data_IF_617923505641
#
_entry.id   IF_617923505641
#
_cell.length_a   1.000
_cell.length_b   1.000
_cell.length_c   1.000
_cell.angle_alpha   90.00
_cell.angle_beta   90.00
_cell.angle_gamma   90.00
#
_symmetry.space_group_name_H-M   'P 1'
#
loop_
_entity.id
_entity.type
_entity.pdbx_description
1 polymer ?
#
# COMPACT_ATOMS: atom_id res chain seq x y z
N UNK A 1 -1.88 -16.18 -19.09
CA UNK A 1 -1.67 -17.40 -18.14
C UNK A 1 -2.87 -16.10 -17.24
N UNK A 2 -3.35 -16.41 -16.88
CA UNK A 2 -4.72 -16.00 -15.45
C UNK A 2 -4.83 -16.56 -14.36
N UNK A 3 -4.85 -15.47 -13.10
CA UNK A 3 -5.47 -16.14 -11.67
C UNK A 3 -6.86 -16.41 -11.85
N UNK A 4 -7.33 -17.32 -10.78
CA UNK A 4 -8.52 -17.49 -10.56
C UNK A 4 -8.80 -17.66 -9.62
N UNK A 5 -9.83 -16.83 -8.72
CA UNK A 5 -10.15 -17.29 -7.32
C UNK A 5 -11.09 -18.42 -6.86
N UNK A 6 -10.89 -19.18 -6.28
CA UNK A 6 -12.07 -20.18 -6.10
C UNK A 6 -11.75 -20.79 -4.45
N UNK A 7 -12.99 -20.62 -3.34
CA UNK A 7 -13.12 -20.97 -2.20
C UNK A 7 -12.07 -20.67 -1.51
N UNK A 8 -11.43 -19.25 -1.44
CA UNK A 8 -10.39 -18.92 -0.56
C UNK A 8 -8.79 -20.05 -1.43
N UNK A 9 -9.49 -20.38 -2.44
CA UNK A 9 -7.61 -20.88 -2.92
C UNK A 9 -7.94 -19.88 -4.43
N UNK A 10 -6.40 -19.74 -4.95
CA UNK A 10 -5.91 -19.15 -6.36
C UNK A 10 -5.78 -20.49 -7.01
N UNK A 11 -6.04 -20.39 -8.40
CA UNK A 11 -5.75 -20.93 -9.86
C UNK A 11 -4.92 -20.05 -10.29
N UNK A 12 -3.77 -20.55 -11.12
CA UNK A 12 -3.07 -19.96 -11.49
C UNK A 12 -3.05 -21.12 -13.02
N UNK A 13 -3.86 -20.37 -14.30
CA UNK A 13 -4.04 -21.09 -15.70
C UNK A 13 -3.47 -20.50 -16.58
N UNK A 14 -3.00 -21.64 -17.22
CA UNK A 14 -1.90 -21.14 -18.67
C UNK A 14 -3.13 -20.67 -19.62
N UNK A 15 -2.62 -20.30 -20.82
CA UNK A 15 -3.82 -20.14 -22.08
C UNK A 15 -4.58 -21.24 -22.33
N UNK A 16 -4.07 -22.33 -22.23
CA UNK A 16 -5.03 -23.03 -22.59
C UNK A 16 -6.22 -23.32 -21.60
N UNK A 17 -6.20 -22.43 -20.89
CA UNK A 17 -6.92 -23.19 -19.40
C UNK A 17 -6.34 -24.24 -18.81
N UNK A 18 -5.64 -24.90 -18.99
CA UNK A 18 -5.29 -25.63 -18.15
C UNK A 18 -4.54 -25.22 -16.85
N UNK A 19 -4.53 -25.71 -15.12
CA UNK A 19 -3.65 -25.39 -14.20
C UNK A 19 -2.34 -25.91 -14.24
N UNK A 20 -1.96 -24.64 -14.25
CA UNK A 20 -0.27 -24.53 -14.07
C UNK A 20 0.11 -25.33 -12.83
N UNK A 21 0.45 -26.31 -12.40
CA UNK A 21 0.24 -26.83 -10.91
C UNK A 21 1.27 -26.71 -10.00
N UNK A 22 2.84 -25.98 -10.58
CA UNK A 22 4.10 -25.85 -9.66
C UNK A 22 3.72 -24.28 -8.88
N UNK A 23 3.08 -23.75 -10.09
CA UNK A 23 2.27 -22.16 -9.60
C UNK A 23 1.04 -22.50 -8.88
N UNK A 24 0.32 -22.92 -8.94
CA UNK A 24 -0.62 -23.25 -7.85
C UNK A 24 -0.34 -23.74 -6.93
N UNK A 25 0.29 -24.62 -6.39
CA UNK A 25 0.74 -25.28 -5.56
C UNK A 25 1.87 -24.13 -4.69
N UNK A 26 2.38 -23.25 -5.12
CA UNK A 26 3.48 -22.50 -4.17
C UNK A 26 2.72 -21.28 -3.89
N UNK A 27 1.14 -21.01 -4.87
CA UNK A 27 0.77 -19.18 -4.22
C UNK A 27 -0.19 -19.51 -3.22
N UNK A 28 -0.63 -21.47 -3.04
CA UNK A 28 -1.72 -21.38 -2.05
C UNK A 28 -1.19 -22.51 -0.71
N UNK A 29 0.33 -22.73 -0.61
CA UNK A 29 1.36 -23.50 -0.02
C UNK A 29 1.84 -21.84 0.52
N UNK A 30 2.34 -21.35 0.20
CA UNK A 30 3.31 -20.00 0.85
C UNK A 30 2.65 -18.67 1.16
N UNK A 31 1.18 -18.61 0.86
CA UNK A 31 0.41 -17.44 0.95
C UNK A 31 -0.89 -17.48 1.56
N UNK A 32 -1.54 -17.26 2.32
CA UNK A 32 -3.04 -16.92 2.77
C UNK A 32 -3.43 -16.31 1.91
N UNK A 33 -3.11 -15.08 2.21
CA UNK A 33 -3.92 -14.01 1.46
C UNK A 33 -4.03 -14.07 -0.20
N UNK A 34 -5.43 -13.90 -0.32
CA UNK A 34 -5.49 -13.56 -1.94
C UNK A 34 -4.69 -12.59 -2.89
N UNK A 35 -4.81 -11.39 -2.45
CA UNK A 35 -4.01 -10.28 -3.13
C UNK A 35 -2.58 -10.55 -2.72
N UNK A 36 -1.56 -10.81 -1.91
CA UNK A 36 -0.18 -11.30 -1.80
C UNK A 36 -0.18 -12.56 -3.21
N UNK A 37 -1.06 -13.85 -3.47
CA UNK A 37 -1.32 -14.47 -4.08
C UNK A 37 -1.19 -13.68 -5.95
N UNK A 38 -2.65 -13.05 -5.45
CA UNK A 38 -2.23 -12.26 -7.13
C UNK A 38 -1.21 -11.40 -7.31
N UNK A 39 -0.38 -10.80 -6.60
CA UNK A 39 0.84 -9.97 -7.11
C UNK A 39 2.00 -10.51 -7.28
N UNK A 40 2.11 -12.33 -6.44
CA UNK A 40 2.88 -12.93 -6.58
C UNK A 40 2.50 -13.76 -8.09
N UNK A 41 1.35 -13.83 -8.58
CA UNK A 41 1.00 -14.27 -9.83
C UNK A 41 1.47 -13.08 -11.20
N UNK A 42 1.67 -11.93 -10.58
CA UNK A 42 2.49 -11.11 -11.62
C UNK A 42 3.98 -11.37 -12.30
N UNK A 43 5.02 -11.49 -11.39
CA UNK A 43 6.01 -12.47 -11.38
C UNK A 43 5.99 -13.89 -12.14
N UNK A 44 5.39 -14.82 -11.39
CA UNK A 44 5.03 -16.09 -12.06
C UNK A 44 4.95 -15.98 -13.21
N UNK A 45 3.83 -15.15 -13.64
CA UNK A 45 3.43 -14.91 -15.81
C UNK A 45 4.87 -14.69 -16.38
N UNK A 46 5.58 -13.78 -15.75
CA UNK A 46 6.67 -13.76 -16.32
C UNK A 46 7.69 -14.35 -16.67
N UNK A 47 8.00 -15.17 -15.54
CA UNK A 47 8.74 -16.05 -15.31
C UNK A 47 8.29 -17.08 -16.28
N UNK A 48 6.98 -17.47 -16.51
CA UNK A 48 6.86 -18.63 -17.34
C UNK A 48 6.70 -17.94 -18.78
N UNK A 49 6.65 -16.99 -19.44
CA UNK A 49 6.69 -16.58 -20.34
C UNK A 49 8.13 -16.35 -20.88
N UNK A 50 8.97 -16.18 -20.01
CA UNK A 50 10.66 -16.15 -20.31
C UNK A 50 10.97 -17.64 -20.59
N UNK A 51 10.94 -19.37 -19.63
CA UNK A 51 10.83 -19.90 -19.94
C UNK A 51 9.97 -20.91 -21.05
N UNK A 52 8.85 -20.24 -21.70
CA UNK A 52 8.75 -20.70 -22.93
C UNK A 52 9.41 -20.06 -23.94
N UNK A 53 9.33 -18.49 -24.07
CA UNK A 53 10.53 -17.86 -25.13
C UNK A 53 11.91 -19.04 -25.32
N UNK A 54 12.70 -19.26 -24.18
CA UNK A 54 13.93 -20.05 -24.66
C UNK A 54 13.81 -21.57 -24.20
N UNK A 55 12.58 -21.90 -24.64
CA UNK A 55 12.21 -23.89 -24.25
C UNK A 55 13.09 -24.03 -22.96
N UNK A 56 12.84 -23.69 -22.02
CA UNK A 56 13.03 -23.94 -20.78
C UNK A 56 12.59 -24.84 -20.04
N UNK A 57 12.63 -25.98 -19.64
CA UNK A 57 12.59 -26.82 -18.29
C UNK A 57 13.30 -26.86 -17.14
N UNK A 58 12.70 -26.11 -16.26
CA UNK A 58 13.51 -26.29 -15.30
C UNK A 58 13.82 -27.61 -14.13
N UNK A 59 12.92 -28.41 -14.48
CA UNK A 59 12.78 -29.89 -14.12
C UNK A 59 13.83 -30.31 -14.70
N UNK A 60 13.85 -30.89 -16.14
CA UNK A 60 15.03 -31.36 -16.79
C UNK A 60 16.30 -30.78 -16.38
N UNK A 61 16.34 -29.53 -16.15
CA UNK A 61 17.54 -28.73 -16.15
C UNK A 61 18.42 -29.38 -14.41
N UNK A 62 17.55 -29.19 -14.21
CA UNK A 62 17.99 -29.92 -12.51
C UNK A 62 18.18 -31.13 -12.61
N UNK A 63 17.75 -32.33 -13.19
CA UNK A 63 18.51 -33.43 -13.70
C UNK A 63 19.59 -33.23 -13.97
N UNK A 64 19.99 -32.22 -14.56
CA UNK A 64 21.76 -32.26 -15.65
C UNK A 64 22.30 -31.45 -14.52
N UNK A 65 21.86 -31.04 -13.27
CA UNK A 65 22.67 -29.93 -11.98
C UNK A 65 22.66 -28.52 -12.61
N UNK A 66 21.62 -28.03 -13.52
CA UNK A 66 21.56 -26.84 -13.53
C UNK A 66 20.10 -26.33 -13.37
N UNK A 67 20.31 -24.70 -13.16
CA UNK A 67 18.99 -23.81 -13.36
C UNK A 67 19.26 -22.68 -14.04
N UNK A 68 18.93 -21.36 -14.18
CA UNK A 68 18.97 -20.16 -14.71
C UNK A 68 20.70 -20.50 -15.04
N UNK A 69 21.12 -19.70 -16.25
CA UNK A 69 22.58 -19.42 -16.77
C UNK A 69 22.44 -17.66 -16.33
N UNK A 70 23.64 -17.52 -16.38
CA UNK A 70 24.07 -15.76 -16.42
C UNK A 70 23.23 -15.16 -17.07
N UNK A 71 23.61 -15.67 -18.73
CA UNK A 71 22.83 -14.50 -19.38
C UNK A 71 21.31 -14.80 -19.64
N UNK A 72 20.88 -16.16 -19.08
CA UNK A 72 19.04 -15.74 -18.92
C UNK A 72 18.92 -15.31 -17.68
N UNK A 73 19.83 -14.80 -16.70
CA UNK A 73 19.11 -13.94 -15.34
C UNK A 73 19.09 -12.79 -15.84
N UNK A 74 20.32 -12.51 -16.41
CA UNK A 74 20.05 -10.88 -17.15
C UNK A 74 19.09 -10.21 -18.05
N UNK A 75 18.90 -11.78 -19.45
CA UNK A 75 17.73 -11.29 -20.21
C UNK A 75 16.33 -11.12 -19.25
N UNK A 76 16.27 -12.11 -18.08
CA UNK A 76 15.18 -12.01 -16.87
C UNK A 76 15.00 -10.31 -16.56
N UNK A 77 15.95 -10.26 -15.91
CA UNK A 77 16.05 -8.38 -15.30
C UNK A 77 15.67 -7.89 -16.27
N UNK A 78 16.00 -7.68 -17.78
CA UNK A 78 15.64 -6.76 -18.63
C UNK A 78 14.03 -7.35 -19.25
N UNK A 79 13.77 -7.82 -19.13
CA UNK A 79 12.09 -8.57 -19.24
C UNK A 79 11.32 -7.59 -18.01
N UNK A 80 11.66 -7.81 -16.77
CA UNK A 80 11.32 -7.02 -15.24
C UNK A 80 10.73 -5.65 -15.46
N UNK A 81 11.42 -4.85 -16.42
CA UNK A 81 11.24 -3.89 -16.84
C UNK A 81 9.86 -3.68 -17.98
N UNK A 82 9.78 -4.83 -18.38
CA UNK A 82 8.51 -4.44 -19.64
C UNK A 82 7.13 -4.76 -19.19
N UNK A 83 5.96 -4.36 -19.35
CA UNK A 83 4.68 -4.60 -18.94
C UNK A 83 4.54 -6.05 -19.21
N UNK A 84 3.91 -6.92 -18.52
CA UNK A 84 3.51 -8.24 -18.41
C UNK A 84 3.09 -8.65 -19.69
N UNK A 85 1.67 -8.30 -20.09
CA UNK A 85 0.89 -8.34 -20.90
C UNK A 85 1.57 -7.94 -22.64
N UNK A 86 2.85 -7.16 -22.47
CA UNK A 86 3.82 -6.93 -23.70
C UNK A 86 4.72 -8.20 -23.73
N UNK A 87 4.95 -8.64 -22.52
CA UNK A 87 6.19 -9.90 -22.49
C UNK A 87 5.43 -11.35 -22.82
N UNK A 88 3.97 -11.35 -22.16
CA UNK A 88 3.15 -12.13 -23.09
C UNK A 88 2.79 -12.07 -24.66
N UNK A 89 2.68 -11.42 -24.90
CA UNK A 89 2.23 -11.06 -26.92
C UNK A 89 3.68 -11.03 -27.27
N UNK A 90 4.80 -10.79 -26.65
CA UNK A 90 5.78 -10.93 -27.36
C UNK A 90 6.40 -12.72 -27.54
N UNK A 91 5.71 -13.63 -26.46
CA UNK A 91 6.03 -15.07 -26.17
C UNK A 91 5.23 -16.00 -27.39
N UNK A 92 4.06 -15.05 -28.13
CA UNK A 92 3.03 -15.28 -28.44
C UNK A 92 3.86 -15.44 -30.30
N UNK A 93 4.29 -14.39 -30.83
CA UNK A 93 4.74 -13.77 -31.95
C UNK A 93 6.30 -13.41 -32.46
N UNK A 94 6.99 -13.49 -31.11
CA UNK A 94 8.36 -13.13 -31.67
C UNK A 94 9.92 -13.67 -31.54
N UNK A 95 9.71 -15.12 -30.76
CA UNK A 95 10.85 -15.41 -30.43
C UNK A 95 11.53 -15.62 -32.31
N UNK A 96 11.05 -15.14 -33.58
CA UNK A 96 12.23 -14.67 -34.13
C UNK A 96 12.82 -13.54 -34.70
N UNK A 97 12.58 -12.59 -33.99
CA UNK A 97 12.82 -11.33 -33.60
C UNK A 97 13.99 -10.66 -33.02
N UNK A 98 14.13 -11.62 -31.43
CA UNK A 98 15.23 -10.91 -30.55
C UNK A 98 16.66 -10.86 -31.06
N UNK A 99 16.90 -11.85 -32.26
CA UNK A 99 18.00 -12.35 -32.45
C UNK A 99 18.75 -10.97 -33.30
N UNK A 100 17.80 -9.52 -33.55
CA UNK A 100 18.82 -8.32 -34.44
C UNK A 100 18.28 -6.87 -33.64
N UNK A 101 18.08 -6.55 -32.62
CA UNK A 101 17.57 -5.83 -31.73
C UNK A 101 18.72 -4.95 -32.05
N UNK A 102 18.69 -3.56 -33.03
CA UNK A 102 19.97 -2.33 -33.12
C UNK A 102 19.68 -1.81 -31.82
N UNK A 103 21.35 -1.20 -31.68
CA UNK A 103 21.34 -0.10 -30.62
C UNK A 103 20.85 0.77 -29.95
N UNK A 104 19.78 1.01 -31.32
CA UNK A 104 19.02 2.19 -31.51
C UNK A 104 17.48 1.92 -31.00
N UNK A 105 16.82 0.93 -30.90
CA UNK A 105 15.70 0.80 -29.95
C UNK A 105 15.63 0.26 -28.85
N UNK A 106 16.74 0.79 -28.08
CA UNK A 106 16.92 1.16 -26.84
C UNK A 106 16.26 2.37 -26.05
N UNK A 107 16.60 3.26 -26.78
CA UNK A 107 16.63 4.82 -26.77
C UNK A 107 14.62 4.81 -27.05
N UNK A 108 13.93 4.29 -27.89
CA UNK A 108 12.78 4.27 -28.23
C UNK A 108 11.68 3.48 -27.45
N UNK A 109 12.42 2.42 -26.78
CA UNK A 109 11.49 1.54 -25.91
C UNK A 109 11.14 2.15 -24.31
N UNK A 110 11.46 3.72 -23.81
CA UNK A 110 11.01 3.75 -22.58
C UNK A 110 9.82 4.00 -21.92
N UNK A 111 9.07 4.16 -23.29
CA UNK A 111 7.54 4.73 -23.08
C UNK A 111 6.85 4.14 -22.61
N UNK A 112 6.68 2.33 -21.97
CA UNK A 112 6.39 1.64 -21.56
C UNK A 112 6.62 1.26 -20.51
N UNK A 113 7.95 1.31 -19.90
CA UNK A 113 9.20 0.91 -18.78
C UNK A 113 8.34 0.85 -17.72
N UNK A 114 8.08 -0.37 -16.80
CA UNK A 114 7.53 -0.39 -15.50
C UNK A 114 8.68 0.45 -14.75
N UNK A 115 8.51 1.07 -13.34
CA UNK A 115 9.18 1.61 -12.18
C UNK A 115 10.30 0.51 -11.90
N UNK A 116 11.50 0.76 -11.68
CA UNK A 116 12.21 0.47 -10.92
C UNK A 116 11.78 -0.54 -9.80
N UNK A 117 10.95 0.00 -8.77
CA UNK A 117 10.31 -1.24 -7.30
C UNK A 117 9.41 -2.53 -8.25
N UNK A 118 8.77 -2.26 -9.63
CA UNK A 118 7.92 -3.18 -10.04
C UNK A 118 8.80 -4.26 -10.11
N UNK A 119 9.86 -3.96 -10.83
CA UNK A 119 11.00 -4.50 -11.75
C UNK A 119 11.88 -5.02 -10.35
N UNK A 120 11.74 -4.80 -9.74
CA UNK A 120 12.67 -4.89 -8.95
C UNK A 120 12.40 -6.46 -7.48
N UNK A 121 10.35 -6.12 -7.63
CA UNK A 121 9.53 -6.90 -6.70
C UNK A 121 9.00 -8.32 -7.45
N UNK A 122 8.75 -8.40 -8.94
CA UNK A 122 8.88 -9.11 -9.56
C UNK A 122 10.04 -10.22 -9.72
N UNK A 123 11.54 -9.50 -9.90
CA UNK A 123 12.40 -10.44 -9.66
C UNK A 123 12.46 -10.73 -8.27
N UNK A 124 11.99 -10.52 -6.87
CA UNK A 124 11.93 -11.22 -5.38
C UNK A 124 11.18 -12.07 -5.79
N UNK A 125 9.97 -11.71 -6.37
CA UNK A 125 8.70 -12.96 -6.42
C UNK A 125 9.25 -14.06 -7.25
N UNK A 126 10.06 -13.82 -8.51
CA UNK A 126 10.76 -14.86 -9.24
C UNK A 126 11.29 -16.15 -8.06
N UNK A 127 12.63 -14.95 -7.57
CA UNK A 127 13.78 -15.95 -6.59
C UNK A 127 13.05 -16.49 -5.59
N UNK A 128 11.49 -16.22 -5.25
CA UNK A 128 11.08 -16.48 -3.70
C UNK A 128 10.41 -18.15 -4.19
N UNK A 129 9.76 -17.83 -6.08
CA UNK A 129 9.14 -19.05 -6.26
C UNK A 129 9.79 -20.13 -6.45
N UNK A 130 11.77 -19.75 -7.38
CA UNK A 130 12.62 -20.69 -7.50
C UNK A 130 13.26 -21.23 -6.27
N UNK A 131 12.98 -20.63 -5.01
CA UNK A 131 14.04 -21.30 -3.87
C UNK A 131 12.43 -22.38 -3.36
N UNK A 132 11.72 -21.78 -2.97
CA UNK A 132 10.06 -23.04 -2.96
C UNK A 132 10.73 -24.10 -3.84
N UNK A 133 10.28 -23.97 -5.22
CA UNK A 133 10.30 -24.80 -6.70
C UNK A 133 11.48 -25.95 -5.98
N UNK A 134 12.64 -25.73 -6.11
CA UNK A 134 13.72 -26.84 -5.45
C UNK A 134 13.44 -26.67 -4.19
N UNK A 135 13.35 -26.48 -3.05
CA UNK A 135 13.26 -27.00 -2.17
C UNK A 135 11.78 -28.11 -1.88
N UNK A 136 10.60 -27.86 -2.60
CA UNK A 136 9.28 -28.73 -2.44
C UNK A 136 9.18 -29.45 -3.06
N UNK A 137 9.56 -29.60 -4.60
CA UNK A 137 9.81 -30.23 -5.70
C UNK A 137 10.72 -31.05 -6.40
N UNK A 138 12.12 -30.75 -6.44
CA UNK A 138 13.05 -30.88 -7.35
C UNK A 138 13.95 -31.49 -6.55
N UNK A 139 14.25 -30.93 -5.18
CA UNK A 139 15.04 -31.83 -4.40
C UNK A 139 14.93 -33.68 -4.08
N UNK A 140 13.52 -33.46 -3.90
CA UNK A 140 13.39 -34.51 -4.10
C UNK A 140 13.38 -36.08 -5.22
N UNK A 141 13.42 -34.84 -6.11
CA UNK A 141 13.64 -35.93 -7.82
C UNK A 141 15.12 -36.24 -7.76
N UNK A 142 16.03 -35.73 -7.23
CA UNK A 142 17.78 -35.44 -7.59
C UNK A 142 17.92 -36.55 -6.26
N UNK A 143 18.56 -37.88 -6.90
CA UNK A 143 18.85 -39.01 -6.23
C UNK A 143 20.36 -38.63 -5.92
N UNK A 144 20.94 -38.50 -6.66
CA UNK A 144 22.48 -38.15 -6.38
C UNK A 144 22.10 -36.72 -5.49
N UNK A 145 23.56 -37.33 -4.27
CA UNK A 145 23.49 -36.35 -3.56
C UNK A 145 24.50 -35.16 -3.91
N UNK A 146 25.56 -35.65 -4.69
CA UNK A 146 26.46 -34.80 -5.19
C UNK A 146 25.96 -33.79 -6.31
N UNK A 147 25.20 -34.25 -7.25
CA UNK A 147 24.29 -33.53 -7.49
C UNK A 147 23.12 -32.01 -6.93
N UNK A 148 22.49 -33.20 -5.97
CA UNK A 148 21.47 -32.19 -4.90
C UNK A 148 22.32 -30.70 -4.63
N UNK A 149 23.47 -31.48 -4.26
CA UNK A 149 24.15 -29.66 -3.04
C UNK A 149 24.77 -28.75 -4.73
N UNK A 150 25.13 -29.52 -5.81
CA UNK A 150 25.24 -28.29 -7.06
C UNK A 150 24.64 -27.37 -7.17
N UNK A 151 23.39 -28.34 -7.29
CA UNK A 151 21.84 -27.40 -7.64
C UNK A 151 21.58 -26.34 -6.81
N UNK A 152 21.73 -26.74 -5.80
CA UNK A 152 21.45 -26.31 -4.34
C UNK A 152 22.12 -24.71 -4.68
N UNK A 153 23.78 -24.82 -4.48
CA UNK A 153 24.11 -23.94 -4.77
C UNK A 153 24.45 -23.12 -5.91
N UNK A 154 23.31 -23.40 -6.93
CA UNK A 154 23.33 -22.81 -8.56
C UNK A 154 21.75 -22.27 -8.20
N UNK A 155 20.72 -22.47 -7.77
CA UNK A 155 19.96 -22.12 -6.83
C UNK A 155 19.71 -20.90 -5.99
N UNK A 156 20.24 -21.08 -5.18
CA UNK A 156 20.83 -20.08 -4.38
C UNK A 156 22.03 -18.83 -4.68
N UNK A 157 22.72 -19.40 -6.19
CA UNK A 157 23.34 -18.12 -6.81
C UNK A 157 22.36 -17.37 -7.29
N UNK A 158 21.68 -18.35 -8.32
CA UNK A 158 20.64 -17.37 -8.95
C UNK A 158 19.59 -16.42 -8.34
N UNK A 159 19.22 -16.73 -7.17
CA UNK A 159 18.61 -16.14 -6.18
C UNK A 159 19.34 -14.98 -5.53
N UNK A 160 20.63 -14.88 -5.09
CA UNK A 160 21.27 -14.10 -4.91
C UNK A 160 21.53 -13.00 -6.28
N UNK A 161 21.64 -13.63 -7.11
CA UNK A 161 21.81 -13.25 -8.55
C UNK A 161 20.64 -12.05 -8.85
N UNK A 162 19.38 -12.54 -8.55
CA UNK A 162 18.13 -12.02 -8.81
C UNK A 162 17.64 -10.50 -7.91
N UNK A 163 18.37 -11.17 -6.23
CA UNK A 163 18.03 -10.02 -5.10
C UNK A 163 19.01 -9.07 -5.74
N UNK A 164 20.67 -9.35 -6.36
CA UNK A 164 21.44 -8.27 -6.14
C UNK A 164 21.22 -7.31 -6.99
N UNK A 165 20.39 -7.81 -8.27
CA UNK A 165 19.56 -6.63 -9.19
C UNK A 165 18.52 -5.64 -8.37
N UNK A 166 18.11 -6.52 -7.61
CA UNK A 166 16.99 -5.67 -6.49
C UNK A 166 17.84 -4.02 -5.85
N UNK A 167 18.95 -4.93 -4.92
CA UNK A 167 19.98 -3.68 -4.54
C UNK A 167 19.92 -1.97 -5.28
N UNK A 168 20.08 -2.61 -6.52
CA UNK A 168 20.60 -1.37 -6.99
C UNK A 168 18.82 -0.46 -7.55
N UNK A 169 18.03 -1.62 -7.44
CA UNK A 169 16.82 -0.68 -7.87
C UNK A 169 15.62 -0.39 -6.91
N UNK A 170 16.03 -1.23 -5.60
CA UNK A 170 15.79 -0.11 -4.27
C UNK A 170 16.23 0.73 -4.19
N UNK A 171 16.08 2.47 -4.93
CA UNK A 171 16.30 3.64 -4.35
C UNK A 171 15.42 3.30 -3.27
N UNK A 172 16.37 3.38 -2.03
CA UNK A 172 15.84 3.48 -0.71
C UNK A 172 14.30 4.32 -0.05
N UNK A 173 13.44 3.82 0.13
CA UNK A 173 12.13 4.33 0.68
C UNK A 173 12.36 5.85 0.19
N UNK A 174 12.14 6.61 -0.88
CA UNK A 174 11.86 7.88 -1.42
C UNK A 174 11.75 8.70 -0.13
N UNK A 175 13.01 10.04 0.40
CA UNK A 175 13.01 10.88 1.79
C UNK A 175 11.63 11.68 1.31
N UNK A 176 10.70 11.64 0.49
CA UNK A 176 9.62 12.12 0.05
C UNK A 176 9.05 12.14 1.04
N UNK A 177 8.63 13.56 1.61
CA UNK A 177 7.84 14.12 2.55
C UNK A 177 6.36 13.88 1.74
N UNK A 178 5.10 13.30 2.58
CA UNK A 178 4.19 13.03 1.73
C UNK A 178 2.44 13.70 2.88
N UNK A 179 3.18 13.94 4.15
CA UNK A 179 2.27 14.33 4.80
C UNK A 179 2.09 16.11 4.55
N UNK A 180 0.92 16.69 4.52
CA UNK A 180 0.34 17.81 4.29
C UNK A 180 0.92 18.65 5.43
N UNK A 181 1.10 20.17 5.30
CA UNK A 181 1.48 21.37 5.97
C UNK A 181 0.55 21.08 7.50
N UNK A 182 0.60 21.28 9.00
CA UNK A 182 -0.28 21.25 10.00
C UNK A 182 -1.50 21.74 9.73
N UNK A 183 -1.45 23.19 9.24
CA UNK A 183 -2.12 24.12 9.04
C UNK A 183 -3.20 24.05 7.70
N UNK A 184 -2.72 23.47 7.12
CA UNK A 184 -3.67 22.75 5.53
C UNK A 184 -4.52 21.60 6.73
N UNK A 185 -3.48 20.67 6.80
CA UNK A 185 -4.27 19.68 7.57
C UNK A 185 -5.45 19.71 8.49
N UNK A 186 -5.30 20.67 9.29
CA UNK A 186 -6.07 21.23 10.68
C UNK A 186 -7.07 21.57 9.70
N UNK A 187 -7.02 22.91 8.86
CA UNK A 187 -8.06 23.78 7.61
C UNK A 187 -8.88 22.70 6.95
N UNK A 188 -8.35 21.63 6.57
CA UNK A 188 -9.10 20.18 5.37
C UNK A 188 -10.16 19.41 6.46
N UNK A 189 -9.53 19.19 7.83
CA UNK A 189 -10.34 18.66 8.62
C UNK A 189 -11.39 19.51 9.05
N UNK A 190 -11.71 20.85 9.22
CA UNK A 190 -12.28 22.00 9.75
C UNK A 190 -13.38 22.06 8.84
N UNK A 191 -13.19 22.03 7.46
CA UNK A 191 -13.84 22.02 5.89
C UNK A 191 -14.88 20.46 5.95
N UNK A 192 -14.29 19.44 6.19
CA UNK A 192 -14.75 18.28 6.13
C UNK A 192 -15.63 18.07 7.10
N UNK A 193 -15.56 18.49 8.61
CA UNK A 193 -16.24 18.45 9.36
C UNK A 193 -17.54 19.58 9.30
N UNK A 194 -17.48 21.16 9.28
CA UNK A 194 -18.24 21.86 9.45
C UNK A 194 -19.63 22.07 7.78
N UNK A 195 -18.24 21.65 6.38
CA UNK A 195 -19.16 21.97 5.62
C UNK A 195 -19.01 20.91 4.23
N UNK A 196 -19.63 19.66 4.55
CA UNK A 196 -19.47 18.32 4.04
C UNK A 196 -20.27 18.88 2.65
N UNK A 197 -21.62 19.42 2.23
CA UNK A 197 -22.95 19.91 2.05
C UNK A 197 -21.47 20.58 0.70
N UNK A 198 -20.77 21.60 0.87
CA UNK A 198 -20.31 22.17 0.19
C UNK A 198 -18.81 22.00 -0.41
N UNK A 199 -17.93 20.48 -0.30
CA UNK A 199 -16.88 19.79 -0.37
C UNK A 199 -17.93 19.25 -1.64
N UNK A 200 -19.17 18.86 -1.06
CA UNK A 200 -19.51 17.87 -2.30
C UNK A 200 -19.94 18.46 -3.40
N UNK A 201 -20.88 19.70 -3.26
CA UNK A 201 -21.38 20.57 -4.29
C UNK A 201 -20.30 21.23 -4.94
N UNK A 202 -18.99 21.49 -5.05
CA UNK A 202 -17.68 21.78 -5.28
C UNK A 202 -17.36 20.76 -6.23
N UNK A 203 -17.31 19.36 -5.54
CA UNK A 203 -17.10 18.07 -6.45
C UNK A 203 -17.65 17.98 -7.93
N UNK A 204 -19.12 18.55 -7.83
CA UNK A 204 -19.85 18.48 -9.14
C UNK A 204 -20.37 17.10 -8.89
N UNK A 205 -20.21 15.95 -8.25
CA UNK A 205 -20.65 15.04 -8.08
C UNK A 205 -22.12 15.04 -6.57
N UNK A 206 -23.10 14.62 -7.48
CA UNK A 206 -24.18 14.53 -6.73
C UNK A 206 -23.89 12.97 -5.90
N UNK A 207 -23.75 12.88 -4.95
CA UNK A 207 -24.18 11.73 -3.55
C UNK A 207 -24.85 11.63 -2.80
N UNK A 208 -25.50 10.40 -2.75
CA UNK A 208 -26.50 10.25 -1.59
C UNK A 208 -25.67 9.64 -0.41
N UNK A 209 -24.33 9.79 -0.42
CA UNK A 209 -23.29 8.99 0.79
C UNK A 209 -22.74 10.14 1.21
N UNK A 210 -22.84 10.98 1.93
CA UNK A 210 -22.44 12.45 1.73
C UNK A 210 -21.59 12.03 3.14
N UNK A 211 -22.16 11.77 4.17
CA UNK A 211 -22.15 11.86 5.63
C UNK A 211 -21.17 10.35 5.59
N UNK A 212 -21.45 9.08 4.53
CA UNK A 212 -20.10 8.00 5.23
C UNK A 212 -19.00 8.64 4.33
N UNK A 213 -18.87 9.48 3.34
CA UNK A 213 -17.96 9.73 2.70
C UNK A 213 -16.96 10.66 3.43
N UNK A 214 -17.80 11.76 4.46
CA UNK A 214 -17.18 12.44 5.63
C UNK A 214 -16.46 11.67 6.90
N UNK A 215 -17.33 10.45 7.53
CA UNK A 215 -16.85 9.71 8.26
C UNK A 215 -15.53 9.05 7.77
N UNK A 216 -15.35 8.48 6.46
CA UNK A 216 -14.48 7.41 5.85
C UNK A 216 -13.24 8.62 6.11
N UNK A 217 -13.83 9.93 5.55
CA UNK A 217 -12.23 11.12 5.52
C UNK A 217 -11.91 11.26 6.81
N UNK A 218 -12.54 11.73 7.84
CA UNK A 218 -12.35 11.87 9.35
C UNK A 218 -11.54 10.73 9.93
N UNK A 219 -11.98 9.67 9.87
CA UNK A 219 -11.42 8.24 10.29
C UNK A 219 -10.10 8.06 9.64
N UNK A 220 -10.00 8.50 8.10
CA UNK A 220 -8.56 8.28 7.65
C UNK A 220 -7.63 9.51 8.29
N UNK A 221 -8.28 10.67 8.41
CA UNK A 221 -7.63 12.26 9.00
C UNK A 221 -6.73 11.18 10.67
N UNK A 222 -7.66 10.43 11.22
CA UNK A 222 -7.40 9.93 12.50
C UNK A 222 -5.75 9.02 12.41
N UNK A 223 -5.34 8.92 10.87
CA UNK A 223 -4.32 8.11 10.56
C UNK A 223 -4.77 6.53 10.81
N UNK A 224 -6.25 5.90 10.39
CA UNK A 224 -6.45 5.06 10.29
C UNK A 224 -6.46 4.57 8.67
N UNK A 225 -5.66 3.21 8.31
CA UNK A 225 -5.69 2.75 7.13
C UNK A 225 -7.20 2.16 6.74
N UNK A 226 -7.07 2.63 5.11
CA UNK A 226 -8.39 1.97 4.72
C UNK A 226 -9.29 0.58 4.84
N UNK A 227 -7.97 0.08 4.75
CA UNK A 227 -8.90 -1.39 5.32
C UNK A 227 -8.83 -1.74 6.79
N UNK A 228 -8.49 -0.98 7.36
CA UNK A 228 -9.17 -0.72 9.39
C UNK A 228 -10.57 -0.05 9.26
N UNK A 229 -10.33 1.20 8.93
CA UNK A 229 -12.15 1.94 8.43
C UNK A 229 -13.14 0.48 7.66
N UNK A 230 -12.63 -0.09 6.32
CA UNK A 230 -13.70 -0.69 6.03
C UNK A 230 -13.87 -2.21 6.62
N UNK A 231 -12.75 -2.29 7.68
CA UNK A 231 -13.55 -3.28 8.78
C UNK A 231 -13.88 -3.62 10.25
N UNK A 232 -14.41 -1.72 10.52
CA UNK A 232 -14.87 -1.60 11.48
C UNK A 232 -16.84 -1.84 11.75
N UNK A 233 -16.34 -2.54 12.69
CA UNK A 233 -18.46 -2.59 13.10
C UNK A 233 -18.65 -1.56 14.11
N UNK A 234 -20.41 -1.62 14.33
CA UNK A 234 -20.33 -1.24 15.36
C UNK A 234 -20.29 -0.73 16.79
N UNK A 235 -19.99 -2.40 16.99
CA UNK A 235 -19.62 -2.90 18.75
C UNK A 235 -17.70 -1.99 18.58
N UNK A 236 -17.45 -1.62 17.87
CA UNK A 236 -16.06 -1.15 17.51
C UNK A 236 -15.72 0.13 17.96
N UNK A 237 -17.13 0.52 17.50
CA UNK A 237 -16.91 1.99 18.45
C UNK A 237 -17.55 2.74 19.57
N UNK A 238 -17.19 3.41 20.25
CA UNK A 238 -17.31 3.36 21.78
C UNK A 238 -17.17 5.07 21.59
N UNK A 239 -18.44 5.96 21.95
CA UNK A 239 -18.67 7.32 22.47
C UNK A 239 -20.11 7.76 23.26
N UNK A 240 -19.72 8.60 24.26
CA UNK A 240 -20.91 8.78 24.72
C UNK A 240 -21.41 10.23 24.41
N UNK A 241 -22.49 10.56 23.69
CA UNK A 241 -23.02 11.60 22.87
C UNK A 241 -22.67 12.40 24.05
N UNK A 242 -21.86 14.13 23.45
CA UNK A 242 -21.81 15.56 24.46
C UNK A 242 -20.28 15.20 24.94
N UNK A 243 -20.20 14.05 24.76
CA UNK A 243 -18.04 13.63 25.12
C UNK A 243 -17.43 14.75 24.61
N UNK A 244 -17.01 15.87 25.03
CA UNK A 244 -16.08 16.55 24.05
C UNK A 244 -14.32 15.98 24.39
N UNK A 245 -14.27 14.81 25.36
CA UNK A 245 -13.35 14.07 25.25
C UNK A 245 -12.71 13.49 24.24
N UNK A 246 -13.80 13.07 23.46
CA UNK A 246 -13.74 12.15 21.65
C UNK A 246 -14.27 11.07 22.59
N UNK A 247 -14.32 9.62 21.52
CA UNK A 247 -14.40 8.41 21.70
C UNK A 247 -13.19 7.62 21.51
N UNK A 248 -13.78 6.32 21.80
CA UNK A 248 -12.70 5.40 21.03
C UNK A 248 -13.52 4.29 20.28
N UNK A 249 -12.20 3.39 19.48
CA UNK A 249 -11.97 2.62 18.80
C UNK A 249 -11.34 1.54 18.64
N UNK A 250 -11.81 0.69 19.10
CA UNK A 250 -10.91 -0.59 18.82
C UNK A 250 -11.21 -1.67 17.03
N UNK A 251 -9.40 -1.40 17.30
CA UNK A 251 -9.08 -2.12 16.17
C UNK A 251 -8.83 -3.41 15.67
N UNK A 252 -9.95 -4.34 15.15
CA UNK A 252 -10.20 -5.49 15.49
C UNK A 252 -9.58 -6.33 13.78
N UNK A 253 -9.49 -7.78 13.86
CA UNK A 253 -9.34 -8.36 12.45
C UNK A 253 -10.81 -8.82 12.30
N UNK A 254 -11.48 -8.08 11.90
CA UNK A 254 -12.80 -8.57 11.33
C UNK A 254 -12.96 -8.98 9.95
N UNK A 255 -11.91 -9.43 9.64
CA UNK A 255 -11.86 -10.05 7.98
C UNK A 255 -12.74 -11.50 8.09
N UNK A 256 -12.08 -12.70 8.87
CA UNK A 256 -12.96 -13.38 9.33
C UNK A 256 -14.93 -13.26 8.85
N UNK A 257 -14.90 -12.04 9.27
CA UNK A 257 -16.74 -12.01 9.41
C UNK A 257 -16.84 -11.80 7.91
N UNK A 258 -16.45 -11.18 6.94
CA UNK A 258 -16.45 -11.19 5.40
C UNK A 258 -16.08 -12.14 4.83
N UNK A 259 -17.48 -12.55 4.19
CA UNK A 259 -17.44 -13.14 2.90
C UNK A 259 -16.84 -13.10 1.75
N UNK A 260 -16.58 -12.05 1.68
CA UNK A 260 -16.10 -11.58 0.20
C UNK A 260 -14.59 -10.97 0.63
N UNK A 261 -13.91 -11.19 -0.78
CA UNK A 261 -12.53 -11.50 -0.79
C UNK A 261 -11.25 -9.82 -0.69
N UNK A 262 -12.32 -8.89 0.51
CA UNK A 262 -11.27 -7.98 0.70
C UNK A 262 -10.37 -8.25 1.68
N UNK A 263 -9.19 -8.46 1.81
CA UNK A 263 -8.24 -8.38 2.71
C UNK A 263 -7.65 -7.18 2.91
N UNK A 264 -8.24 -6.24 3.21
CA UNK A 264 -7.51 -4.81 3.71
C UNK A 264 -6.55 -5.17 4.54
N UNK A 265 -5.47 -4.60 4.99
CA UNK A 265 -3.97 -4.74 6.12
C UNK A 265 -5.23 -3.75 6.93
N UNK A 266 -5.80 -4.53 8.35
CA UNK A 266 -5.79 -4.31 9.10
C UNK A 266 -4.76 -3.49 10.06
N UNK A 267 -5.36 -3.04 11.03
CA UNK A 267 -4.37 -1.74 12.24
C UNK A 267 -4.31 -2.74 13.81
N UNK A 268 -3.70 -3.65 13.22
CA UNK A 268 -3.38 -4.67 14.86
C UNK A 268 -2.07 -4.34 15.03
N UNK A 269 -2.11 -4.13 16.44
CA UNK A 269 -0.40 -4.11 16.27
C UNK A 269 0.19 -5.27 16.10
N UNK A 270 1.35 -5.37 15.49
CA UNK A 270 2.89 -6.34 14.92
C UNK A 270 3.43 -6.62 16.58
N UNK A 271 3.61 -7.51 17.14
CA UNK A 271 4.50 -7.93 17.52
C UNK A 271 5.93 -8.04 17.26
N UNK A 272 7.22 -7.91 18.01
CA UNK A 272 8.05 -7.93 17.59
C UNK A 272 9.01 -9.43 16.85
N UNK A 273 9.20 -8.96 15.57
CA UNK A 273 9.62 -9.76 14.93
C UNK A 273 8.70 -10.74 13.91
N UNK A 274 7.39 -10.33 14.70
CA UNK A 274 6.51 -11.45 13.94
C UNK A 274 5.97 -11.04 12.65
N UNK A 275 6.13 -12.13 11.26
CA UNK A 275 5.28 -12.09 10.00
C UNK A 275 3.94 -13.10 10.06
N UNK A 276 3.63 -13.29 11.59
CA UNK A 276 2.35 -14.28 11.85
C UNK A 276 1.68 -13.60 12.17
N UNK A 277 0.55 -14.04 12.14
CA UNK A 277 -1.24 -13.27 12.74
C UNK A 277 -1.21 -13.58 14.29
N UNK A 278 -0.09 -15.00 14.90
CA UNK A 278 -0.47 -14.80 16.24
C UNK A 278 0.00 -14.04 17.51
N UNK A 279 0.78 -12.86 16.94
CA UNK A 279 1.41 -11.79 17.94
C UNK A 279 0.75 -10.53 17.47
N UNK A 280 -0.83 -10.48 16.66
CA UNK A 280 -1.34 -9.28 16.54
C UNK A 280 -2.26 -9.01 17.57
N UNK A 281 -1.84 -7.76 18.17
CA UNK A 281 -2.51 -7.52 19.44
C UNK A 281 -3.73 -6.65 18.77
N UNK A 282 -4.79 -6.31 19.58
CA UNK A 282 -5.94 -5.16 19.58
C UNK A 282 -5.48 -4.30 19.91
N UNK A 283 -6.06 -3.04 19.49
CA UNK A 283 -5.69 -1.82 19.43
C UNK A 283 -6.62 -0.61 19.33
N UNK A 284 -7.06 -0.31 20.97
CA UNK A 284 -7.86 0.88 20.81
C UNK A 284 -7.36 1.97 21.00
N UNK A 285 -8.00 2.70 20.09
CA UNK A 285 -7.20 4.29 19.53
C UNK A 285 -8.73 5.29 19.92
N UNK A 286 -7.97 6.57 20.76
CA UNK A 286 -8.93 7.67 20.88
C UNK A 286 -9.05 8.26 19.63
N UNK A 287 -10.40 8.46 19.68
CA UNK A 287 -10.94 9.48 18.76
C UNK A 287 -11.29 10.94 18.57
N UNK A 288 -11.33 12.11 17.87
CA UNK A 288 -11.09 13.00 18.59
C UNK A 288 -12.83 13.74 18.35
N UNK A 289 -13.52 14.53 19.20
CA UNK A 289 -14.56 14.51 19.22
C UNK A 289 -15.88 14.82 18.21
N UNK A 290 -15.04 15.54 16.71
CA UNK A 290 -15.74 15.61 15.28
C UNK A 290 -15.76 14.19 14.67
N UNK A 291 -14.97 14.04 14.79
CA UNK A 291 -14.76 12.15 14.41
C UNK A 291 -15.96 11.75 14.84
N UNK A 292 -16.01 11.54 16.00
CA UNK A 292 -17.18 10.72 16.72
C UNK A 292 -18.59 11.45 16.02
N UNK A 293 -18.77 12.67 16.31
CA UNK A 293 -19.73 13.23 15.87
C UNK A 293 -20.03 13.07 14.20
N UNK A 294 -19.26 12.72 13.18
CA UNK A 294 -19.58 12.59 12.39
C UNK A 294 -19.82 10.98 11.89
N UNK A 295 -19.59 9.80 12.68
CA UNK A 295 -19.62 8.60 12.55
C UNK A 295 -21.28 8.54 12.99
N UNK A 296 -21.71 9.01 14.24
CA UNK A 296 -22.82 9.09 14.81
C UNK A 296 -23.96 9.69 13.58
N UNK A 297 -23.26 10.97 12.93
CA UNK A 297 -24.55 11.29 12.25
C UNK A 297 -24.89 10.80 10.88
N UNK A 298 -23.85 9.67 10.48
CA UNK A 298 -23.82 8.75 9.43
C UNK A 298 -24.61 7.90 9.66
N UNK A 299 -24.34 6.96 11.37
CA UNK A 299 -25.37 5.78 11.50
C UNK A 299 -26.79 6.28 12.01
N UNK A 300 -26.70 7.70 12.92
CA UNK A 300 -28.33 7.71 12.59
C UNK A 300 -29.53 8.21 11.31
N UNK A 301 -28.46 8.71 10.40
CA UNK A 301 -28.88 9.50 9.46
C UNK A 301 -28.64 8.33 7.82
N UNK A 302 -27.92 8.14 6.98
CA UNK A 302 -27.27 7.83 5.64
C UNK A 302 -27.71 6.01 6.30
N UNK A 303 -26.88 5.66 7.14
CA UNK A 303 -26.78 4.37 7.31
C UNK A 303 -28.26 3.34 7.74
N UNK A 304 -28.50 4.24 8.72
CA UNK A 304 -30.29 4.09 9.30
C UNK A 304 -31.18 3.82 7.99
N UNK A 305 -30.97 5.06 7.11
CA UNK A 305 -32.13 4.83 5.82
C UNK A 305 -31.88 3.75 5.36
N UNK A 306 -30.19 3.49 4.66
CA UNK A 306 -29.97 2.07 3.69
C UNK A 306 -30.80 0.80 4.70
N UNK A 307 -30.11 0.13 5.79
CA UNK A 307 -30.41 -0.12 7.24
C UNK A 307 -32.17 -0.54 6.74
N UNK A 308 -32.96 0.47 6.79
CA UNK A 308 -34.21 0.60 7.18
C UNK A 308 -34.81 0.26 5.68
N UNK A 309 -34.18 -0.10 4.53
CA UNK A 309 -34.70 -0.61 3.03
C UNK A 309 -33.96 -2.08 2.71
N UNK A 310 -33.14 -2.40 3.87
CA UNK A 310 -32.59 -3.78 3.41
C UNK A 310 -32.40 -4.85 4.26
N UNK A 311 -32.65 -6.28 4.42
CA UNK A 311 -32.53 -6.99 5.54
C UNK A 311 -31.36 -6.99 6.15
N UNK A 312 -31.54 -7.32 7.51
CA UNK A 312 -30.24 -6.67 8.56
C UNK A 312 -29.54 -7.28 8.41
N UNK A 313 -29.41 -9.08 7.88
CA UNK A 313 -28.32 -9.74 7.87
C UNK A 313 -27.44 -9.47 6.68
N UNK A 314 -27.58 -8.26 5.68
CA UNK A 314 -26.42 -7.94 4.97
C UNK A 314 -25.55 -7.20 5.03
N UNK A 315 -26.02 -6.18 6.32
CA UNK A 315 -25.06 -5.57 6.98
C UNK A 315 -23.81 -6.38 7.89
N UNK A 316 -24.38 -6.66 8.30
CA UNK A 316 -23.00 -8.05 9.18
C UNK A 316 -22.51 -7.19 10.32
N UNK A 317 -23.20 -6.11 10.62
CA UNK A 317 -22.64 -5.25 11.93
C UNK A 317 -21.48 -4.70 11.42
N UNK A 318 -21.06 -4.40 10.14
CA UNK A 318 -20.28 -3.29 9.65
C UNK A 318 -20.59 -1.97 9.99
N UNK A 319 -19.81 -1.00 10.25
CA UNK A 319 -20.27 0.64 10.75
C UNK A 319 -19.94 0.95 9.32
N UNK A 320 -19.41 0.96 8.29
CA UNK A 320 -19.32 1.45 7.13
C UNK A 320 -19.71 0.48 5.88
N UNK A 321 -21.12 1.03 5.50
CA UNK A 321 -21.49 -0.16 4.21
C UNK A 321 -21.90 0.47 2.64
N UNK A 322 -22.25 0.27 2.12
CA UNK A 322 -22.39 0.14 0.69
C UNK A 322 -23.97 0.55 0.79
N UNK A 323 -24.21 1.41 -0.70
CA UNK A 323 -25.43 1.69 -0.71
C UNK A 323 -26.85 0.86 -1.07
N UNK A 324 -26.31 -0.67 -0.83
CA UNK A 324 -26.76 -1.76 -1.24
C UNK A 324 -27.20 -2.05 -0.17
N UNK A 325 -26.35 -1.97 1.24
CA UNK A 325 -26.93 -2.57 2.51
C UNK A 325 -25.31 -3.67 2.69
N UNK A 326 -24.46 -3.73 2.27
CA UNK A 326 -23.28 -4.55 2.38
C UNK A 326 -22.31 -4.04 2.66
N UNK A 327 -21.35 -4.66 3.73
CA UNK A 327 -19.84 -4.16 3.91
C UNK A 327 -19.61 -3.99 2.84
N UNK A 328 -18.96 -2.25 2.98
CA UNK A 328 -18.17 -1.93 2.24
C UNK A 328 -17.06 -2.81 0.95
N UNK A 329 -17.21 -2.96 0.31
CA UNK A 329 -16.88 -4.26 -0.02
C UNK A 329 -14.76 -4.17 -1.05
N UNK A 330 -15.03 -2.90 -1.45
CA UNK A 330 -13.98 -2.49 -2.25
C UNK A 330 -12.73 -1.76 -1.77
N UNK A 331 -11.17 -1.86 -1.64
CA UNK A 331 -10.77 -0.83 -2.12
C UNK A 331 -11.12 0.42 -2.57
N UNK A 332 -11.96 -0.06 -3.79
CA UNK A 332 -12.13 0.90 -5.02
C UNK A 332 -13.32 1.92 -4.33
N UNK A 333 -14.14 1.12 -3.49
CA UNK A 333 -15.32 2.26 -2.72
C UNK A 333 -14.86 2.80 -1.96
N UNK A 334 -13.76 2.67 -1.11
CA UNK A 334 -13.13 3.58 -0.12
C UNK A 334 -13.03 4.51 -1.31
N UNK A 335 -11.85 4.06 -2.05
CA UNK A 335 -10.84 5.19 -2.87
C UNK A 335 -12.02 5.82 -3.74
N UNK A 336 -13.38 5.75 -4.13
CA UNK A 336 -14.04 6.67 -4.64
C UNK A 336 -14.84 7.95 -3.63
N UNK A 337 -14.68 7.63 -2.30
CA UNK A 337 -15.21 8.68 -1.27
C UNK A 337 -14.03 9.56 -1.26
N UNK A 338 -12.62 9.09 -1.55
CA UNK A 338 -11.55 10.12 -1.56
C UNK A 338 -11.27 10.73 -2.66
N UNK A 339 -11.63 10.16 -3.68
CA UNK A 339 -11.38 10.95 -4.95
C UNK A 339 -12.95 12.02 -4.97
N UNK A 340 -13.79 11.76 -4.46
CA UNK A 340 -14.81 12.55 -4.37
C UNK A 340 -14.74 14.08 -3.87
N UNK A 341 -14.30 13.71 -2.45
CA UNK A 341 -14.00 14.82 -1.71
C UNK A 341 -12.17 15.68 -2.05
N UNK A 342 -11.32 14.96 -2.42
CA UNK A 342 -10.39 15.82 -3.23
C UNK A 342 -10.33 16.66 -4.36
N UNK A 343 -11.72 16.03 -5.32
CA UNK A 343 -12.37 17.01 -6.35
C UNK A 343 -13.14 18.39 -5.11
N UNK A 344 -13.68 17.69 -4.69
CA UNK A 344 -14.30 19.59 -4.11
C UNK A 344 -13.24 20.27 -2.91
N UNK A 345 -12.19 19.87 -2.76
CA UNK A 345 -11.31 20.40 -1.65
C UNK A 345 -10.24 20.88 -3.05
N UNK A 346 -10.14 20.25 -4.09
CA UNK A 346 -9.30 20.63 -5.33
C UNK A 346 -9.88 22.25 -5.66
N UNK A 347 -11.63 22.00 -6.27
CA UNK A 347 -12.59 23.50 -6.19
C UNK A 347 -12.25 24.37 -5.59
N UNK A 348 -12.60 24.12 -4.59
CA UNK A 348 -12.41 25.26 -2.55
C UNK A 348 -11.04 25.71 -2.96
N UNK A 349 -9.83 25.37 -3.78
CA UNK A 349 -8.14 25.91 -3.51
C UNK A 349 -7.69 25.32 -1.95
N UNK A 350 -8.42 24.28 -1.36
CA UNK A 350 -8.28 23.81 -0.03
C UNK A 350 -6.64 23.05 -0.11
N UNK A 351 -6.33 22.66 -1.36
CA UNK A 351 -5.52 21.76 -1.98
C UNK A 351 -4.16 22.39 -2.30
N UNK A 352 -4.29 23.82 -2.76
CA UNK A 352 -3.64 24.72 -3.12
C UNK A 352 -2.17 24.87 -2.45
N UNK A 353 -0.94 24.29 -3.19
CA UNK A 353 -0.04 24.02 -2.48
C UNK A 353 1.07 25.72 -2.08
N UNK A 354 1.28 25.49 -0.67
CA UNK A 354 1.58 27.04 -0.32
C UNK A 354 3.25 26.95 -0.80
N UNK A 355 3.43 28.53 -1.00
CA UNK A 355 4.39 28.77 -1.87
C UNK A 355 5.70 29.14 -0.93
N UNK A 356 5.33 28.62 0.30
CA UNK A 356 6.59 28.60 1.45
C UNK A 356 6.71 27.29 1.26
N UNK A 357 6.08 26.29 1.14
CA UNK A 357 6.13 24.71 1.08
C UNK A 357 7.32 23.97 -0.07
N UNK A 358 8.68 23.94 0.24
CA UNK A 358 9.57 23.82 -0.30
C UNK A 358 9.85 22.05 -0.87
N UNK A 359 8.81 21.20 -0.04
CA UNK A 359 9.17 19.73 0.06
C UNK A 359 8.35 19.47 -1.28
N UNK A 360 7.72 19.71 -1.64
CA UNK A 360 6.68 18.91 -3.06
C UNK A 360 6.71 20.23 -4.51
N UNK A 361 6.96 18.94 -5.24
CA UNK A 361 6.93 19.58 -6.63
C UNK A 361 5.91 20.04 -7.23
N UNK A 362 4.34 19.59 -6.74
CA UNK A 362 3.48 19.38 -7.83
C UNK A 362 2.73 21.01 -6.82
N UNK A 363 1.75 21.80 -7.75
CA UNK A 363 1.35 22.21 -7.85
C UNK A 363 -0.04 22.35 -6.82
N UNK A 364 -0.79 21.58 -6.33
CA UNK A 364 -1.45 21.09 -4.86
C UNK A 364 -1.21 19.78 -4.50
N UNK A 365 -1.66 19.77 -3.04
CA UNK A 365 -1.49 18.44 -2.21
C UNK A 365 -2.22 17.54 -2.37
N UNK A 366 -1.85 16.45 -2.47
CA UNK A 366 -2.18 15.02 -2.45
C UNK A 366 -3.20 14.52 -1.29
N UNK A 367 -4.57 13.95 -1.90
CA UNK A 367 -5.66 14.10 -0.79
C UNK A 367 -5.80 12.34 -1.06
N UNK A 368 -5.24 11.77 -0.23
CA UNK A 368 -5.52 10.43 -0.02
C UNK A 368 -5.50 9.90 1.36
N UNK A 369 -5.91 9.03 1.90
CA UNK A 369 -5.44 7.79 2.91
C UNK A 369 -4.42 7.60 3.49
N UNK A 370 -3.23 7.69 2.50
CA UNK A 370 -1.63 7.35 3.04
C UNK A 370 -1.23 8.55 3.47
N UNK A 371 -1.68 10.10 2.57
CA UNK A 371 -1.13 11.24 2.42
C UNK A 371 -1.55 11.73 4.02
N UNK A 372 -2.60 11.63 4.57
CA UNK A 372 -3.65 11.56 5.78
C UNK A 372 -3.07 11.31 6.97
N UNK A 373 -2.86 9.52 6.94
CA UNK A 373 -1.82 8.79 7.60
C UNK A 373 -0.55 9.30 7.87
N UNK A 374 0.12 9.96 6.76
CA UNK A 374 1.32 10.52 7.09
C UNK A 374 1.29 12.26 7.78
N UNK A 375 0.18 12.52 7.32
CA UNK A 375 -0.13 13.78 8.42
C UNK A 375 -0.52 13.62 9.75
N UNK A 376 -1.11 12.74 10.27
CA UNK A 376 -1.68 12.57 11.47
C UNK A 376 -0.75 12.00 12.12
N UNK A 377 0.09 11.46 11.84
CA UNK A 377 1.58 11.01 12.21
C UNK A 377 2.71 12.37 12.57
N UNK A 378 2.90 12.74 11.73
CA UNK A 378 3.41 14.56 11.54
C UNK A 378 3.01 15.27 12.97
N UNK A 379 1.53 15.51 13.25
CA UNK A 379 0.78 16.18 13.81
C UNK A 379 0.98 15.28 15.15
N UNK A 380 1.00 14.07 15.67
CA UNK A 380 1.03 13.59 16.71
C UNK A 380 2.67 13.84 17.49
N UNK A 381 3.42 13.65 16.42
CA UNK A 381 4.92 14.15 16.79
C UNK A 381 5.11 15.34 17.04
N UNK A 382 4.45 16.12 16.39
CA UNK A 382 4.91 17.79 17.11
C UNK A 382 3.91 17.66 18.61
N UNK A 383 2.36 17.39 18.28
CA UNK A 383 2.03 17.53 19.85
C UNK A 383 2.30 16.80 21.06
N UNK A 384 2.99 15.78 20.71
CA UNK A 384 3.70 14.95 22.24
C UNK A 384 5.44 15.19 22.17
N UNK A 385 6.13 16.70 21.38
CA UNK A 385 7.03 17.04 21.45
C UNK A 385 8.14 16.66 22.57
N UNK A 386 8.87 16.38 23.20
CA UNK A 386 9.66 16.46 24.11
C UNK A 386 8.94 15.23 25.02
N UNK A 387 8.26 14.49 24.97
CA UNK A 387 7.99 12.80 25.47
C UNK A 387 9.04 11.77 25.35
N UNK A 388 9.52 11.45 26.07
CA UNK A 388 10.59 10.34 25.94
C UNK A 388 10.10 9.00 24.80
N UNK A 389 9.21 8.57 25.20
CA UNK A 389 8.43 7.71 24.66
C UNK A 389 7.71 7.89 23.53
N UNK A 390 7.78 8.74 22.82
CA UNK A 390 6.49 9.34 21.70
C UNK A 390 6.67 8.53 20.14
N UNK A 391 7.71 7.88 20.09
CA UNK A 391 8.12 7.03 18.92
C UNK A 391 7.14 5.15 19.67
N UNK A 392 7.36 4.97 20.36
CA UNK A 392 6.59 3.99 21.21
C UNK A 392 5.25 4.35 21.24
N UNK A 393 4.82 5.26 21.99
CA UNK A 393 3.23 5.64 21.83
C UNK A 393 3.06 5.69 19.90
N UNK A 394 3.72 6.50 19.01
CA UNK A 394 3.34 5.67 17.57
C UNK A 394 2.80 4.79 17.05
N UNK A 395 3.97 3.60 17.67
CA UNK A 395 3.86 2.46 17.41
C UNK A 395 2.71 1.72 17.77
N UNK A 396 2.15 2.32 18.81
CA UNK A 396 1.08 1.48 19.30
C UNK A 396 -0.31 2.72 18.62
N UNK A 397 -1.01 3.41 18.68
CA UNK A 397 -1.47 4.41 18.05
C UNK A 397 -1.54 3.81 16.70
N UNK A 398 -0.57 4.21 15.55
CA UNK A 398 -0.50 3.57 14.36
C UNK A 398 -0.86 1.81 13.88
N UNK A 399 -0.24 1.08 14.96
CA UNK A 399 -0.69 -0.41 14.36
C UNK A 399 0.86 -0.73 14.22
N UNK A 400 1.73 -0.39 14.53
CA UNK A 400 3.20 -0.46 14.48
C UNK A 400 4.10 -1.13 14.80
N UNK A 401 5.10 -2.42 14.55
CA UNK A 401 5.57 -3.15 15.77
C UNK A 401 6.95 -2.23 16.53
N UNK A 402 6.83 -2.73 17.75
CA UNK A 402 7.62 -1.69 18.59
C UNK A 402 8.99 -1.60 17.90
N UNK A 403 9.87 -0.71 18.30
CA UNK A 403 11.06 -0.78 18.16
C UNK A 403 11.36 -0.30 16.28
N UNK A 404 9.80 0.15 15.68
CA UNK A 404 10.06 -0.18 14.18
C UNK A 404 10.43 1.71 13.43
N UNK A 405 11.21 1.62 12.46
CA UNK A 405 11.23 2.89 12.08
C UNK A 405 10.25 3.60 11.37
N UNK A 406 9.20 3.23 11.43
CA UNK A 406 7.75 3.61 10.55
C UNK A 406 7.46 4.66 11.31
N UNK A 407 7.45 5.19 12.83
CA UNK A 407 7.37 6.76 13.19
C UNK A 407 8.04 7.50 12.43
N UNK A 408 9.47 7.22 12.08
CA UNK A 408 10.45 8.58 11.81
C UNK A 408 10.01 8.86 9.85
N UNK A 409 9.72 7.36 9.52
CA UNK A 409 9.08 7.46 8.17
C UNK A 409 8.20 8.19 7.76
N UNK A 410 6.91 7.94 8.69
CA UNK A 410 5.44 8.57 8.16
C UNK A 410 5.56 10.24 9.08
N UNK A 411 5.97 10.02 10.34
CA UNK A 411 6.40 11.72 10.70
C UNK A 411 7.74 12.68 9.78
N UNK A 412 7.80 12.17 8.77
CA UNK A 412 9.33 13.27 8.32
C UNK A 412 9.02 14.30 8.73
N UNK A 413 7.75 15.31 7.68
CA UNK A 413 7.77 16.34 7.71
C UNK A 413 8.07 16.97 9.16
N UNK A 414 7.27 16.62 10.51
CA UNK A 414 7.48 17.25 11.51
C UNK A 414 8.89 17.06 11.88
N UNK A 415 9.82 16.12 11.64
CA UNK A 415 11.20 15.83 12.02
C UNK A 415 11.77 16.73 11.01
N UNK A 416 11.67 17.16 9.49
CA UNK A 416 12.31 18.12 8.83
C UNK A 416 12.51 19.60 9.16
N UNK A 417 10.67 20.02 9.39
CA UNK A 417 10.74 21.04 10.01
C UNK A 417 11.20 21.66 10.94
N UNK A 418 11.12 20.85 12.12
CA UNK A 418 12.18 21.05 13.56
C UNK A 418 13.97 21.28 13.10
N UNK A 419 13.84 20.32 12.15
CA UNK A 419 15.80 20.48 11.63
C UNK A 419 15.86 21.95 10.83
N UNK A 420 15.04 22.39 10.07
CA UNK A 420 15.10 23.65 9.66
C UNK A 420 14.36 25.31 10.20
N UNK A 421 13.85 25.01 11.09
CA UNK A 421 13.15 26.25 12.38
C UNK A 421 14.75 26.80 12.57
N UNK A 422 15.14 26.25 13.10
CA UNK A 422 16.29 26.93 13.30
C UNK A 422 17.31 27.87 12.83
N UNK A 423 17.28 27.71 11.49
CA UNK A 423 18.15 28.24 11.00
C UNK A 423 17.08 29.30 10.09
N UNK A 424 15.99 29.36 9.84
CA UNK A 424 15.09 30.47 9.75
C UNK A 424 15.20 31.56 10.32
N UNK A 425 14.95 31.05 11.86
CA UNK A 425 14.77 31.94 13.31
C UNK A 425 16.38 32.64 13.02
N UNK A 426 17.23 31.88 12.76
CA UNK A 426 18.77 32.67 12.88
C UNK A 426 19.08 33.31 11.37
N UNK A 427 18.34 33.28 10.44
CA UNK A 427 18.05 34.12 9.31
C UNK A 427 17.08 35.51 9.44
N UNK A 428 16.36 35.43 9.94
CA UNK A 428 15.12 36.46 10.57
C UNK A 428 16.00 37.55 10.96
N UNK A 429 16.94 36.66 12.22
CA UNK A 429 17.44 37.56 13.26
C UNK A 429 18.56 38.73 12.16
N UNK A 430 19.48 37.53 11.35
CA UNK A 430 20.51 38.56 10.31
C UNK A 430 20.15 39.37 9.65
N UNK A 431 18.64 39.31 9.30
CA UNK A 431 17.97 40.16 8.18
C UNK A 431 17.70 41.50 9.08
N UNK A 432 16.93 41.27 10.26
CA UNK A 432 16.94 42.40 11.01
C UNK A 432 18.45 43.27 11.67
N UNK A 433 19.03 41.97 12.05
CA UNK A 433 20.50 43.16 12.29
C UNK A 433 20.86 43.87 10.88
N UNK A 434 20.91 43.55 9.59
CA UNK A 434 21.23 44.06 8.47
C UNK A 434 20.41 45.06 8.25
N UNK A 435 19.29 45.26 8.55
CA UNK A 435 18.46 46.60 8.74
C UNK A 435 19.04 47.51 9.28
N UNK A 436 19.26 47.05 10.76
CA UNK A 436 19.66 48.08 11.47
C UNK A 436 21.09 48.45 11.10
N UNK A 437 21.84 48.10 10.38
CA UNK A 437 23.06 48.53 10.00
C UNK A 437 22.98 49.56 8.65
N UNK A 438 21.77 49.47 8.21
CA UNK A 438 21.56 49.68 6.97
C UNK A 438 20.74 51.29 7.59
N UNK A 439 19.91 51.40 8.32
CA UNK A 439 19.39 52.33 9.16
C UNK A 439 20.03 53.58 9.90
N UNK A 440 21.60 52.99 10.12
CA UNK A 440 22.72 53.83 11.18
C UNK A 440 24.04 54.50 10.19
N UNK A 441 24.09 54.17 8.43
CA UNK A 441 24.86 54.26 7.99
C UNK A 441 24.30 55.45 6.86
#
# INVERSE_FOLDING_TARGET
MRVVHANNKSLLLNQDGLIHAPFTLFLNNKFDNPHTRESMAGGLRLLQSFLDAHSIDLAERALEGLCLLPNEIESLRELAYRPVNEVEQMTMGFIKRIGKASKDDHARNLKGAVESNTAARRLEQIATFLTWYFENVLEYRIRSVSKRSEIERRYKSTKDSLNGAIRGGKKGHSNEIRSLPKDVYLNIIREIFLRPEMIQSASGISSSTMMRDRAVALLACEGLRPGAIGNLTLNDFRWRVGDVAGGYMDLRDNVAKRKTRITTKTMVQKGIGSTTQEYNSEVTVKLWPWTCHAIKDYIDGERAAITGQTLTNRTKGFLIIADHGGPIGDRTTLSAAFVRIKKGLLAAGLLDKSRSDQYLNSDHYQFTAYTLRHSAASLFLEEKHGENDVFDQMCQRFGWAPGSLMPSKYARRAISDRANINMADFFESLLFEQKKIKDVV
#
